data_IF_264812186451
#
_entry.id   IF_264812186451
#
_cell.length_a   1.000
_cell.length_b   1.000
_cell.length_c   1.000
_cell.angle_alpha   90.00
_cell.angle_beta   90.00
_cell.angle_gamma   90.00
#
_symmetry.space_group_name_H-M   'P 1'
#
loop_
_entity.id
_entity.type
_entity.pdbx_description
1 polymer ?
#
# COMPACT_ATOMS: atom_id res chain seq x y z
N UNK A 1 -5.14 -3.74 4.24
CA UNK A 1 -4.49 -5.41 4.14
C UNK A 1 -5.37 -6.17 5.14
N UNK A 2 -6.04 -5.83 6.33
CA UNK A 2 -6.74 -6.90 7.45
C UNK A 2 -7.60 -7.79 6.55
N UNK A 3 -8.63 -7.74 5.76
CA UNK A 3 -9.31 -8.35 4.94
C UNK A 3 -8.67 -9.55 4.21
N UNK A 4 -7.09 -9.23 3.45
CA UNK A 4 -6.14 -9.94 2.58
C UNK A 4 -5.26 -10.93 3.99
N UNK A 5 -5.28 -10.98 5.05
CA UNK A 5 -4.92 -11.23 5.95
C UNK A 5 -6.04 -12.16 6.52
N UNK A 6 -6.92 -12.10 7.09
CA UNK A 6 -8.16 -12.72 7.08
C UNK A 6 -8.35 -14.09 5.96
N UNK A 7 -8.23 -13.26 5.21
CA UNK A 7 -8.40 -14.73 3.87
C UNK A 7 -7.50 -15.38 3.83
N UNK A 8 -5.89 -15.03 4.03
CA UNK A 8 -4.47 -15.83 4.50
C UNK A 8 -4.98 -16.93 5.55
N UNK A 9 -5.91 -16.17 6.51
CA UNK A 9 -6.06 -17.24 7.97
C UNK A 9 -6.98 -18.05 7.50
N UNK A 10 -8.04 -17.94 6.83
CA UNK A 10 -9.09 -18.73 6.86
C UNK A 10 -9.48 -19.57 5.57
N UNK A 11 -9.06 -19.60 5.07
CA UNK A 11 -9.19 -19.75 3.41
C UNK A 11 -7.83 -21.29 2.97
N UNK A 12 -8.44 -22.20 2.82
CA UNK A 12 -7.51 -23.28 2.02
C UNK A 12 -7.18 -23.30 0.75
N UNK A 13 -5.77 -23.52 0.91
CA UNK A 13 -5.31 -23.22 -0.75
C UNK A 13 -3.72 -22.56 -0.66
N UNK A 14 -3.62 -21.63 -2.32
CA UNK A 14 -2.15 -21.15 -2.29
C UNK A 14 -2.05 -20.32 -0.84
N UNK A 15 -1.25 -19.96 -0.18
CA UNK A 15 -1.03 -18.83 0.64
C UNK A 15 -0.46 -17.18 -0.25
N UNK A 16 -0.93 -16.69 0.39
CA UNK A 16 -0.94 -15.03 0.29
C UNK A 16 0.53 -14.35 0.81
N UNK A 17 0.78 -15.28 2.09
CA UNK A 17 1.62 -15.20 2.61
C UNK A 17 3.12 -15.67 2.22
N UNK A 18 4.38 -15.93 2.49
CA UNK A 18 5.36 -16.59 2.59
C UNK A 18 4.70 -17.60 3.91
N UNK A 19 5.24 -18.68 4.77
CA UNK A 19 5.88 -19.31 5.55
C UNK A 19 6.86 -18.62 6.42
N UNK A 20 7.97 -18.94 6.17
CA UNK A 20 9.06 -18.28 6.88
C UNK A 20 8.49 -16.58 7.35
N UNK A 21 9.17 -16.41 8.45
CA UNK A 21 8.54 -14.73 9.47
C UNK A 21 8.96 -14.01 8.78
N UNK A 22 10.51 -14.39 8.19
CA UNK A 22 11.25 -12.42 7.70
C UNK A 22 10.79 -12.69 6.89
N UNK A 23 10.57 -13.40 5.32
CA UNK A 23 9.94 -13.29 4.22
C UNK A 23 8.66 -12.52 4.33
N UNK A 24 7.39 -12.96 5.12
CA UNK A 24 6.46 -12.57 5.36
C UNK A 24 6.37 -11.01 5.86
N UNK A 25 7.28 -11.05 7.16
CA UNK A 25 7.39 -9.24 7.22
C UNK A 25 7.82 -8.56 6.32
N UNK A 26 8.83 -8.93 5.34
CA UNK A 26 9.16 -8.12 4.14
C UNK A 26 7.89 -8.12 3.21
N UNK A 27 7.56 -8.95 2.95
CA UNK A 27 6.01 -8.47 2.48
C UNK A 27 4.83 -7.90 2.86
N UNK A 28 4.92 -7.60 4.31
CA UNK A 28 3.93 -6.93 5.04
C UNK A 28 4.87 -5.74 4.33
N UNK A 29 6.16 -5.00 4.63
CA UNK A 29 6.55 -3.98 4.72
C UNK A 29 6.16 -3.25 3.34
N UNK A 30 6.32 -3.95 2.58
CA UNK A 30 6.09 -3.24 0.89
C UNK A 30 4.70 -3.80 1.37
N UNK A 31 3.95 -4.33 1.20
CA UNK A 31 2.03 -3.52 0.95
C UNK A 31 1.82 -2.55 2.23
N UNK A 32 2.31 -2.41 3.53
CA UNK A 32 1.90 -0.86 4.22
C UNK A 32 2.87 -0.08 3.42
N UNK A 33 3.96 0.10 2.31
CA UNK A 33 4.17 1.17 2.28
C UNK A 33 3.49 1.60 1.19
N UNK A 34 2.90 0.96 0.35
CA UNK A 34 1.56 0.89 -0.81
C UNK A 34 0.63 1.53 -0.17
N UNK A 35 -0.23 0.65 0.88
CA UNK A 35 -1.23 0.92 0.97
C UNK A 35 -1.22 2.09 2.50
N UNK A 36 -0.27 2.56 3.08
CA UNK A 36 0.17 3.62 4.46
C UNK A 36 0.31 4.58 3.54
N UNK A 37 1.48 4.42 3.20
CA UNK A 37 2.82 5.76 2.77
C UNK A 37 2.00 6.23 1.62
N UNK A 38 2.10 5.42 0.65
CA UNK A 38 1.84 6.08 -0.69
C UNK A 38 -0.01 6.09 -1.18
N UNK A 39 -0.70 5.00 -1.11
CA UNK A 39 -2.32 5.18 -1.13
C UNK A 39 -3.18 6.36 -0.76
N UNK A 40 -2.84 6.71 0.85
CA UNK A 40 -3.84 7.27 1.17
C UNK A 40 -3.47 9.07 0.96
N UNK A 41 -2.35 8.96 0.42
CA UNK A 41 -1.93 10.70 0.05
C UNK A 41 -2.89 11.13 -1.26
N UNK A 42 -2.87 9.75 -2.41
CA UNK A 42 -3.59 9.88 -3.89
C UNK A 42 -4.72 9.59 -3.70
N UNK A 43 -5.11 9.42 -2.36
CA UNK A 43 -6.76 8.79 -2.49
C UNK A 43 -7.54 10.14 -2.57
N UNK A 44 -8.66 9.97 -3.59
CA UNK A 44 -9.65 10.60 -4.60
C UNK A 44 -10.47 11.67 -3.33
N UNK A 45 -10.91 11.82 -2.15
CA UNK A 45 -11.24 12.69 -1.21
C UNK A 45 -10.32 13.32 -0.96
N UNK A 46 -8.51 13.19 -0.38
CA UNK A 46 -7.74 14.03 -0.39
C UNK A 46 -7.48 14.61 -1.63
N UNK A 47 -7.47 14.33 -3.00
CA UNK A 47 -7.08 15.43 -4.36
C UNK A 47 -8.05 16.17 -4.25
N UNK A 48 -9.47 15.61 -4.09
CA UNK A 48 -10.77 16.89 -4.04
C UNK A 48 -10.52 17.89 -3.32
N UNK A 49 -9.88 18.28 -2.23
CA UNK A 49 -9.45 18.97 -1.44
C UNK A 49 -8.17 20.18 -1.98
N UNK A 50 -7.45 19.44 -2.81
CA UNK A 50 -6.49 20.58 -3.78
C UNK A 50 -6.39 20.61 -5.10
N UNK A 51 -7.88 21.35 -5.26
CA UNK A 51 -8.43 21.72 -6.84
C UNK A 51 -7.63 21.30 -7.89
N UNK A 52 -7.10 22.12 -8.45
CA UNK A 52 -6.35 22.29 -10.06
C UNK A 52 -4.56 21.48 -9.61
N UNK A 53 -4.37 21.23 -8.07
CA UNK A 53 -2.90 20.44 -8.05
C UNK A 53 -3.24 19.02 -7.91
N UNK A 54 -4.03 18.33 -8.10
CA UNK A 54 -4.44 17.28 -8.02
C UNK A 54 -3.50 16.40 -8.40
N UNK A 55 -3.05 16.80 -9.94
CA UNK A 55 -2.34 15.53 -10.92
C UNK A 55 -1.22 15.63 -10.17
N UNK A 56 -0.27 17.02 -10.01
CA UNK A 56 0.98 16.91 -9.52
C UNK A 56 1.07 16.20 -8.34
N UNK A 57 -0.13 16.36 -7.52
CA UNK A 57 0.24 15.70 -5.82
C UNK A 57 0.32 14.70 -5.76
N UNK A 58 -0.87 13.95 -6.67
CA UNK A 58 -0.73 12.61 -6.91
C UNK A 58 0.62 12.01 -7.62
N UNK A 59 0.99 12.30 -8.73
CA UNK A 59 2.24 12.26 -9.25
C UNK A 59 3.34 12.15 -8.07
N UNK A 60 3.70 12.80 -7.75
CA UNK A 60 4.73 12.95 -6.62
C UNK A 60 4.70 12.27 -5.35
N UNK A 61 3.74 11.77 -4.60
CA UNK A 61 3.36 10.81 -3.47
C UNK A 61 3.60 9.36 -4.88
N UNK A 62 3.08 9.08 -5.50
CA UNK A 62 3.21 7.99 -6.19
C UNK A 62 5.34 7.58 -6.58
N UNK A 63 5.46 8.45 -7.14
CA UNK A 63 7.03 8.58 -7.55
C UNK A 63 7.78 8.45 -6.65
N UNK A 64 7.53 9.36 -5.58
CA UNK A 64 8.88 9.53 -4.50
C UNK A 64 8.39 8.26 -3.19
N UNK A 65 6.87 7.85 -3.00
CA UNK A 65 6.95 6.48 -2.96
C UNK A 65 7.30 5.07 -3.51
N UNK A 66 7.54 4.52 -4.63
CA UNK A 66 7.98 3.70 -5.12
C UNK A 66 9.64 4.07 -5.54
N UNK A 67 10.38 5.46 -4.91
CA UNK A 67 11.63 5.53 -4.76
C UNK A 67 11.82 5.28 -3.66
N UNK A 68 11.04 5.13 -2.41
CA UNK A 68 11.44 4.80 -1.26
C UNK A 68 11.48 6.26 -0.51
N UNK A 69 11.52 7.33 -0.63
CA UNK A 69 11.68 8.80 -0.14
C UNK A 69 10.75 9.66 0.45
N UNK A 70 9.51 8.07 0.83
CA UNK A 70 8.46 9.22 1.91
C UNK A 70 7.99 7.95 3.01
#
# INVERSE_FOLDING_TARGET
>A
LAIIQYLDETRPGPRLLPEDSKKRAQVRMISDHITSGIQPLQNLHVLQKLGDEKLQWAQYFIISGFQGEI
#
